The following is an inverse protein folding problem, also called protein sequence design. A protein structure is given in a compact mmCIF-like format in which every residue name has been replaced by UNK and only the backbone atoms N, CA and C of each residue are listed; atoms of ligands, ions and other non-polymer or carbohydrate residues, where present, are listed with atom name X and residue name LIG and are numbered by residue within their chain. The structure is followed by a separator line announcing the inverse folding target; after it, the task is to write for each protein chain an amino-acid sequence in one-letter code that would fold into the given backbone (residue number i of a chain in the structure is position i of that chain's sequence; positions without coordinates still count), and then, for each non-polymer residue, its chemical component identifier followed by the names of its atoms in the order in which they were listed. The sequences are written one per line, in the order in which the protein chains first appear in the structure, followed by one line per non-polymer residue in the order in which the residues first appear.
data_IF_400775664809
#
_entry.id   IF_400775664809
#
_cell.length_a   1.000
_cell.length_b   1.000
_cell.length_c   1.000
_cell.angle_alpha   90.00
_cell.angle_beta   90.00
_cell.angle_gamma   90.00
#
_symmetry.space_group_name_H-M   'P 1'
#
loop_
_entity.id
_entity.type
_entity.pdbx_description
1 polymer ?
#
# COMPACT_ATOMS: atom_id res chain seq x y z
N UNK A 1 20.77 1.73 -23.91
CA UNK A 1 21.09 1.71 -22.04
C UNK A 1 20.03 1.05 -21.71
N UNK A 2 20.11 -0.05 -20.76
CA UNK A 2 18.86 -0.26 -19.73
C UNK A 2 18.93 -0.08 -18.55
N UNK A 3 18.16 0.14 -17.72
CA UNK A 3 18.20 0.47 -16.22
C UNK A 3 17.18 -0.83 -15.50
N UNK A 4 17.26 -0.85 -14.42
CA UNK A 4 16.42 -1.74 -13.51
C UNK A 4 16.57 -1.06 -12.41
N UNK A 5 15.48 -1.21 -11.68
CA UNK A 5 15.28 -0.77 -9.80
C UNK A 5 14.17 -2.00 -9.31
N UNK A 6 14.76 -1.90 -8.29
CA UNK A 6 13.92 -3.25 -7.69
C UNK A 6 12.80 -2.88 -6.35
N UNK A 7 12.18 -3.32 -6.06
CA UNK A 7 10.83 -2.86 -4.83
C UNK A 7 10.90 -4.38 -4.07
N UNK A 8 10.80 -4.19 -3.00
CA UNK A 8 10.76 -4.59 -2.05
C UNK A 8 9.54 -4.74 -0.94
N UNK A 9 8.80 -6.26 -0.83
CA UNK A 9 7.27 -6.10 -0.24
C UNK A 9 7.93 -5.51 1.56
N UNK A 10 9.18 -5.69 1.65
CA UNK A 10 9.50 -5.91 3.21
C UNK A 10 10.87 -5.20 3.33
N UNK A 11 11.24 -4.18 3.18
CA UNK A 11 12.28 -3.33 3.23
C UNK A 11 13.11 -3.92 4.04
N UNK A 12 12.45 -4.13 5.65
CA UNK A 12 13.51 -4.18 6.67
C UNK A 12 14.07 -5.84 6.07
N UNK A 13 13.31 -6.72 5.85
CA UNK A 13 14.19 -7.79 5.49
C UNK A 13 15.16 -8.20 4.30
N UNK A 14 14.66 -7.63 2.66
CA UNK A 14 15.53 -7.78 1.88
C UNK A 14 15.25 -5.86 1.56
N UNK A 15 16.52 -5.34 1.64
CA UNK A 15 16.42 -4.13 0.80
C UNK A 15 16.92 -2.99 -0.64
N UNK A 16 15.09 -2.79 -0.82
CA UNK A 16 15.77 -2.58 -2.66
C UNK A 16 16.60 -1.83 -3.01
N UNK A 17 17.44 -1.34 -2.41
CA UNK A 17 18.41 -0.22 -3.47
C UNK A 17 19.56 -1.79 -3.49
N UNK A 18 20.01 -2.67 -2.81
CA UNK A 18 21.09 -3.64 -2.94
C UNK A 18 20.85 -4.76 -3.08
N UNK A 19 19.18 -5.12 -2.29
CA UNK A 19 18.59 -6.56 -2.11
C UNK A 19 19.56 -6.97 -0.80
N UNK A 20 19.97 -6.38 -0.23
CA UNK A 20 20.72 -7.02 0.88
C UNK A 20 19.54 -7.38 1.95
N UNK A 21 19.69 -8.68 2.29
CA UNK A 21 18.82 -9.52 3.19
C UNK A 21 19.41 -9.55 4.83
N UNK A 22 18.20 -8.64 5.62
CA UNK A 22 18.80 -8.62 7.04
C UNK A 22 17.54 -9.85 7.98
N UNK A 23 18.11 -10.94 8.63
CA UNK A 23 17.59 -12.24 8.86
C UNK A 23 16.24 -11.62 9.45
N UNK A 24 15.30 -11.84 9.71
CA UNK A 24 13.78 -11.93 10.81
C UNK A 24 14.02 -12.60 11.70
N UNK A 25 12.88 -12.13 13.06
CA UNK A 25 12.51 -12.82 13.71
C UNK A 25 11.78 -14.28 13.28
N UNK A 26 10.78 -14.11 12.37
CA UNK A 26 9.86 -14.94 11.66
C UNK A 26 10.27 -15.36 10.32
N UNK A 27 10.00 -16.45 9.88
CA UNK A 27 9.90 -16.85 8.70
C UNK A 27 9.43 -15.71 7.46
N UNK A 28 9.45 -14.99 6.63
CA UNK A 28 9.05 -13.87 5.95
C UNK A 28 9.11 -14.14 4.58
N UNK A 29 8.04 -13.62 3.96
CA UNK A 29 7.37 -14.34 2.31
C UNK A 29 7.52 -13.11 1.72
N UNK A 30 8.83 -12.68 0.92
CA UNK A 30 8.78 -11.36 0.01
C UNK A 30 8.88 -10.99 -1.24
N UNK A 31 8.20 -10.45 -1.48
CA UNK A 31 7.98 -10.15 -2.95
C UNK A 31 9.04 -8.78 -3.65
N UNK A 32 9.61 -9.61 -4.42
CA UNK A 32 11.04 -8.69 -5.16
C UNK A 32 10.32 -8.21 -6.64
N UNK A 33 9.58 -7.00 -6.77
CA UNK A 33 9.45 -6.42 -7.92
C UNK A 33 10.62 -5.77 -8.50
N UNK A 34 10.94 -6.21 -9.94
CA UNK A 34 11.70 -5.38 -10.74
C UNK A 34 11.25 -4.47 -12.21
N UNK A 35 11.45 -3.34 -12.28
CA UNK A 35 10.97 -3.03 -13.39
C UNK A 35 12.38 -2.93 -14.11
N UNK A 36 12.23 -3.08 -15.03
CA UNK A 36 13.25 -3.67 -16.81
C UNK A 36 13.06 -2.32 -17.95
N UNK A 37 13.54 -1.82 -17.77
CA UNK A 37 13.18 -0.67 -18.94
C UNK A 37 14.60 -0.71 -20.05
N UNK A 38 14.31 -0.45 -21.04
CA UNK A 38 15.20 -0.27 -22.66
C UNK A 38 14.86 1.08 -23.48
N UNK A 39 15.95 1.71 -23.62
CA UNK A 39 16.04 3.32 -24.38
C UNK A 39 15.59 3.04 -25.80
N UNK A 40 16.02 1.71 -25.91
CA UNK A 40 16.65 1.23 -27.58
C UNK A 40 14.65 0.50 -27.97
N UNK A 41 14.31 -0.07 -26.97
CA UNK A 41 12.98 -0.66 -27.22
C UNK A 41 12.24 0.46 -27.46
N UNK A 42 12.21 1.30 -26.24
CA UNK A 42 11.66 2.49 -25.97
C UNK A 42 11.40 3.32 -27.33
N UNK A 43 12.22 3.58 -27.73
CA UNK A 43 12.43 4.40 -29.18
C UNK A 43 11.88 3.84 -30.24
N UNK A 44 11.92 2.30 -30.61
CA UNK A 44 11.24 1.52 -31.33
C UNK A 44 9.94 1.52 -31.01
N UNK A 45 9.09 1.92 -29.81
CA UNK A 45 7.74 1.54 -29.64
C UNK A 45 7.05 3.04 -30.44
N UNK A 46 7.79 4.12 -30.29
CA UNK A 46 7.68 5.24 -30.57
C UNK A 46 7.68 4.71 -32.19
N UNK A 47 8.68 4.68 -32.91
CA UNK A 47 8.52 4.50 -34.09
C UNK A 47 7.75 3.67 -35.06
N UNK A 48 7.48 2.52 -34.21
CA UNK A 48 6.32 1.60 -34.70
C UNK A 48 5.19 1.11 -33.51
N UNK A 49 4.19 2.53 -32.99
CA UNK A 49 3.21 2.36 -32.39
C UNK A 49 2.22 0.88 -32.37
N UNK A 50 1.96 0.27 -33.21
CA UNK A 50 1.26 -0.51 -34.11
C UNK A 50 2.23 -2.48 -33.36
N UNK A 51 3.18 -1.66 -32.86
CA UNK A 51 3.96 -3.10 -32.19
C UNK A 51 4.11 -3.44 -30.86
N UNK A 52 3.39 -4.03 -30.31
CA UNK A 52 3.05 -4.48 -28.54
C UNK A 52 4.27 -4.38 -27.98
N UNK A 53 4.92 -5.82 -29.12
CA UNK A 53 6.56 -6.29 -28.55
C UNK A 53 7.73 -5.18 -28.11
N UNK A 54 7.49 -4.23 -28.99
CA UNK A 54 8.52 -3.28 -28.47
C UNK A 54 8.34 -2.12 -27.37
N UNK A 55 6.56 -2.30 -26.97
CA UNK A 55 6.40 -1.59 -26.03
C UNK A 55 6.19 -2.46 -24.85
N UNK A 56 6.18 -3.63 -24.94
CA UNK A 56 6.71 -4.45 -23.36
C UNK A 56 8.23 -4.59 -23.42
N UNK A 57 8.80 -4.51 -24.32
CA UNK A 57 10.22 -4.88 -23.91
C UNK A 57 10.83 -3.44 -23.95
N UNK A 58 10.20 -2.38 -24.14
CA UNK A 58 10.66 -0.93 -23.78
C UNK A 58 10.64 -0.68 -21.93
N UNK A 59 9.41 -1.78 -21.36
CA UNK A 59 9.39 -1.55 -20.09
C UNK A 59 8.54 -2.77 -19.56
N UNK A 60 9.28 -3.80 -18.66
CA UNK A 60 8.41 -4.74 -18.31
C UNK A 60 8.68 -4.87 -17.07
N UNK A 61 7.93 -5.07 -16.22
CA UNK A 61 7.72 -5.50 -15.06
C UNK A 61 7.99 -7.29 -14.61
N UNK A 62 9.05 -7.60 -13.48
CA UNK A 62 9.16 -9.02 -13.46
C UNK A 62 8.81 -9.01 -11.68
N UNK A 63 8.55 -9.94 -11.45
CA UNK A 63 8.39 -10.41 -10.09
C UNK A 63 8.68 -12.00 -9.54
N UNK A 64 9.34 -11.92 -8.62
CA UNK A 64 9.85 -12.87 -7.81
C UNK A 64 9.28 -13.01 -6.11
N UNK A 65 8.79 -14.10 -5.90
CA UNK A 65 8.78 -13.95 -4.24
C UNK A 65 9.67 -14.84 -3.99
N UNK A 66 10.38 -14.81 -2.72
CA UNK A 66 11.27 -15.34 -1.84
C UNK A 66 10.75 -15.69 -0.61
N UNK A 67 11.31 -16.82 0.02
CA UNK A 67 11.18 -17.13 1.58
C UNK A 67 12.25 -16.64 1.87
N UNK A 68 12.29 -15.97 3.30
CA UNK A 68 13.72 -15.56 4.28
C UNK A 68 13.53 -16.26 5.42
N UNK A 69 14.21 -16.90 5.81
CA UNK A 69 13.99 -18.19 6.85
C UNK A 69 14.13 -17.28 7.93
N UNK A 70 13.06 -17.11 9.21
CA UNK A 70 13.59 -16.57 10.29
C UNK A 70 14.50 -17.58 11.44
N UNK A 71 14.81 -16.47 12.38
CA UNK A 71 15.37 -17.23 13.40
C UNK A 71 15.05 -18.11 14.55
N UNK A 72 13.50 -18.06 14.13
CA UNK A 72 12.67 -18.60 15.06
C UNK A 72 12.63 -19.88 14.17
N UNK A 73 12.70 -19.92 13.17
CA UNK A 73 12.66 -20.92 11.80
C UNK A 73 11.15 -21.60 11.84
N UNK A 74 9.89 -20.49 12.07
CA UNK A 74 8.27 -21.07 12.33
C UNK A 74 8.09 -19.67 11.41
N UNK A 75 6.90 -19.91 10.67
CA UNK A 75 6.04 -18.80 9.98
C UNK A 75 5.65 -17.41 10.97
N UNK A 76 5.97 -16.51 10.57
CA UNK A 76 5.18 -15.41 11.43
C UNK A 76 3.63 -15.38 11.91
N UNK A 77 3.35 -15.17 12.45
CA UNK A 77 2.16 -15.34 13.46
C UNK A 77 1.62 -14.04 12.89
N UNK A 78 0.11 -14.44 12.63
CA UNK A 78 -1.02 -13.29 11.62
C UNK A 78 -2.16 -13.29 12.90
N UNK A 79 -2.45 -11.93 12.34
CA UNK A 79 -3.36 -11.35 12.86
C UNK A 79 -4.66 -11.11 11.93
N UNK A 80 -6.04 -10.97 12.54
CA UNK A 80 -7.16 -10.33 11.69
C UNK A 80 -8.25 -9.79 12.34
N UNK A 81 -8.34 -8.91 11.92
CA UNK A 81 -8.82 -7.57 11.93
C UNK A 81 -9.78 -7.01 10.75
N UNK A 82 -11.26 -6.42 10.90
CA UNK A 82 -11.86 -5.54 9.62
C UNK A 82 -12.00 -4.35 9.65
N UNK A 83 -11.57 -3.95 8.66
CA UNK A 83 -11.64 -2.76 8.26
C UNK A 83 -12.90 -2.32 7.04
N UNK A 84 -13.22 -0.96 7.49
CA UNK A 84 -14.17 -0.51 6.48
C UNK A 84 -13.95 1.18 6.28
N UNK A 85 -14.33 1.95 5.17
CA UNK A 85 -13.79 3.24 5.18
C UNK A 85 -15.37 3.83 4.96
N UNK A 86 -15.58 4.88 5.92
CA UNK A 86 -17.06 5.46 5.91
C UNK A 86 -16.73 6.96 5.28
N UNK A 87 -17.02 7.50 4.31
CA UNK A 87 -16.98 8.69 3.80
C UNK A 87 -18.45 9.67 3.72
N UNK A 88 -18.45 10.70 3.19
CA UNK A 88 -19.94 11.52 3.05
C UNK A 88 -20.09 11.39 1.07
N UNK A 89 -21.60 11.66 0.61
CA UNK A 89 -21.87 11.93 -0.47
C UNK A 89 -21.66 13.67 -0.61
N UNK A 90 -21.90 13.73 -1.87
CA UNK A 90 -22.21 15.27 -2.01
C UNK A 90 -22.80 16.43 -1.14
N UNK A 91 -23.67 15.85 -0.25
CA UNK A 91 -24.66 16.72 0.24
C UNK A 91 -24.55 16.56 1.82
N UNK A 92 -22.73 15.68 2.08
CA UNK A 92 -22.72 15.24 3.66
C UNK A 92 -23.10 13.94 4.48
N UNK A 93 -24.31 13.47 3.88
CA UNK A 93 -24.76 12.37 4.20
C UNK A 93 -23.37 11.34 4.41
N UNK A 94 -24.00 10.28 5.29
CA UNK A 94 -22.60 8.94 5.93
C UNK A 94 -22.92 8.26 4.58
N UNK A 95 -21.62 7.65 3.86
CA UNK A 95 -21.46 6.50 2.74
C UNK A 95 -20.67 5.76 3.38
N UNK A 96 -20.67 4.67 2.91
CA UNK A 96 -20.29 3.81 3.08
C UNK A 96 -18.89 3.48 1.85
N UNK A 97 -17.91 4.02 1.69
CA UNK A 97 -16.65 4.11 0.46
C UNK A 97 -15.91 2.83 0.34
N UNK A 98 -15.42 1.54 1.49
CA UNK A 98 -15.19 0.14 1.41
C UNK A 98 -16.00 -0.26 2.36
N UNK A 99 -16.94 -1.47 2.19
CA UNK A 99 -17.46 -2.09 3.07
C UNK A 99 -16.65 -2.78 3.93
N UNK A 100 -17.26 -3.25 5.02
CA UNK A 100 -16.21 -3.94 6.00
C UNK A 100 -15.84 -5.54 5.30
N UNK A 101 -14.61 -5.31 5.71
CA UNK A 101 -14.04 -6.40 4.65
C UNK A 101 -12.55 -7.08 6.14
N UNK A 102 -12.91 -8.37 6.48
CA UNK A 102 -11.74 -9.32 7.15
C UNK A 102 -10.79 -9.56 6.51
N UNK A 103 -9.65 -8.87 7.21
CA UNK A 103 -8.15 -8.82 6.68
C UNK A 103 -7.22 -9.75 7.25
N UNK A 104 -6.34 -10.63 6.58
CA UNK A 104 -5.29 -11.08 7.63
C UNK A 104 -3.98 -10.50 7.35
N UNK A 105 -3.24 -10.32 8.14
CA UNK A 105 -1.84 -9.30 7.98
C UNK A 105 -0.91 -10.37 9.33
N UNK A 106 0.44 -9.89 9.07
CA UNK A 106 1.51 -10.47 10.04
C UNK A 106 1.10 -9.63 11.66
N UNK A 107 1.81 -10.69 12.58
CA UNK A 107 1.59 -10.05 13.30
C UNK A 107 2.37 -8.78 13.99
N UNK A 108 2.07 -7.77 14.33
CA UNK A 108 2.71 -6.80 14.65
C UNK A 108 2.27 -5.50 13.35
N UNK A 109 1.75 -5.88 12.41
CA UNK A 109 0.82 -4.89 11.52
C UNK A 109 0.14 -4.13 12.26
N UNK A 110 0.02 -2.78 11.53
CA UNK A 110 -0.72 -1.70 12.42
C UNK A 110 -2.20 -1.60 11.70
N UNK A 111 -2.38 -0.27 12.11
CA UNK A 111 -4.21 -0.18 11.82
C UNK A 111 -4.01 0.81 10.16
N UNK A 112 -2.82 1.23 10.14
CA UNK A 112 -2.23 1.50 8.78
C UNK A 112 -2.20 0.59 7.91
N UNK A 113 -0.94 -0.35 8.20
CA UNK A 113 -1.27 -1.65 7.15
C UNK A 113 -2.50 -1.83 6.55
N UNK A 114 -3.06 -2.13 7.57
CA UNK A 114 -4.48 -3.00 7.58
C UNK A 114 -5.46 -1.96 6.66
N UNK A 115 -5.60 -0.40 6.44
CA UNK A 115 -6.17 0.62 5.47
C UNK A 115 -5.27 0.43 4.20
N UNK A 116 -3.64 0.27 4.51
CA UNK A 116 -2.73 0.15 2.72
C UNK A 116 -3.96 -1.31 2.31
N UNK A 117 -3.87 -2.18 2.70
CA UNK A 117 -4.81 -3.26 2.48
C UNK A 117 -5.85 -3.30 1.49
N UNK A 118 -6.53 -2.65 3.20
CA UNK A 118 -8.37 -2.46 2.23
C UNK A 118 -8.10 -1.76 0.97
N UNK A 119 -7.61 -0.48 1.02
CA UNK A 119 -7.12 0.58 -0.08
C UNK A 119 -6.78 -0.33 -1.53
N UNK A 120 -5.89 -1.20 -1.39
CA UNK A 120 -5.17 -2.10 -2.20
C UNK A 120 -6.60 -3.08 -3.09
N UNK A 121 -7.10 -3.83 -1.61
CA UNK A 121 -8.23 -4.60 -2.55
C UNK A 121 -9.69 -4.00 -3.24
N UNK A 122 -9.82 -2.82 -2.31
CA UNK A 122 -10.98 -2.71 -2.89
C UNK A 122 -10.47 -1.27 -4.35
N UNK A 123 -9.76 -1.11 -4.47
CA UNK A 123 -9.46 -0.15 -5.44
C UNK A 123 -9.74 1.06 -5.09
N UNK A 124 -9.65 1.43 -3.49
CA UNK A 124 -10.01 3.16 -3.57
C UNK A 124 -8.95 3.89 -3.47
N UNK A 125 -8.97 5.46 -3.99
CA UNK A 125 -7.68 5.96 -4.38
C UNK A 125 -7.50 6.98 -2.57
N UNK A 126 -6.36 6.35 -2.37
CA UNK A 126 -6.26 7.25 -1.16
C UNK A 126 -4.71 7.65 -1.29
N UNK A 127 -4.62 8.96 -0.96
CA UNK A 127 -3.46 9.34 -0.74
C UNK A 127 -3.00 9.51 0.83
N UNK A 128 -1.87 8.66 1.27
CA UNK A 128 -1.14 9.10 2.14
C UNK A 128 0.67 8.98 2.30
N UNK A 129 1.02 9.86 3.18
CA UNK A 129 2.29 9.39 3.48
C UNK A 129 2.92 8.78 4.79
N UNK A 130 3.35 7.49 4.01
CA UNK A 130 3.93 6.77 5.62
C UNK A 130 4.91 7.28 6.61
N UNK A 131 5.81 7.87 5.60
CA UNK A 131 6.99 8.75 6.77
C UNK A 131 6.68 9.99 6.87
N UNK A 132 5.59 10.52 7.41
CA UNK A 132 5.10 11.90 7.88
C UNK A 132 5.82 11.94 9.35
N UNK A 133 5.98 13.30 9.53
CA UNK A 133 6.31 13.78 10.80
C UNK A 133 5.77 13.19 11.97
N UNK A 134 4.42 12.95 12.43
CA UNK A 134 3.89 12.14 12.86
C UNK A 134 3.70 10.67 12.68
N UNK A 135 4.40 10.39 11.68
CA UNK A 135 4.63 8.49 11.39
C UNK A 135 3.60 8.66 10.17
N UNK A 136 2.75 7.50 9.98
CA UNK A 136 1.73 6.82 8.98
C UNK A 136 0.47 8.14 8.98
N UNK A 137 0.58 9.19 7.77
CA UNK A 137 -0.78 9.92 7.71
C UNK A 137 -1.73 9.65 6.47
N UNK A 138 -2.73 9.62 6.42
CA UNK A 138 -4.28 9.42 5.51
C UNK A 138 -4.31 11.18 4.85
N UNK A 139 -3.90 11.71 4.34
CA UNK A 139 -4.04 13.00 3.33
C UNK A 139 -5.58 13.19 3.10
N UNK A 140 -5.97 12.15 1.69
CA UNK A 140 -7.05 12.23 0.92
C UNK A 140 -7.79 10.77 0.70
N UNK A 141 -8.82 10.94 0.41
CA UNK A 141 -9.80 9.46 -0.27
C UNK A 141 -10.59 10.66 -1.77
N UNK A 142 -10.44 9.39 -2.66
CA UNK A 142 -11.08 9.96 -3.35
C UNK A 142 -12.53 9.14 -3.39
N UNK A 143 -14.14 9.66 -3.57
CA UNK A 143 -15.24 9.13 -3.10
C UNK A 143 -15.43 8.32 -4.40
N UNK A 144 -15.48 6.61 -4.43
CA UNK A 144 -15.62 5.70 -5.34
C UNK A 144 -16.71 5.67 -5.87
N UNK A 145 -17.73 6.70 -5.80
CA UNK A 145 -19.03 7.05 -6.41
C UNK A 145 -19.06 8.31 -7.03
N UNK A 146 -18.33 9.22 -6.59
CA UNK A 146 -18.37 10.64 -7.13
C UNK A 146 -16.87 10.94 -7.45
N UNK A 147 -16.03 10.68 -8.72
CA UNK A 147 -14.55 10.76 -8.85
C UNK A 147 -14.31 12.43 -8.35
N UNK A 148 -15.15 13.09 -8.09
CA UNK A 148 -14.90 14.85 -8.30
C UNK A 148 -14.96 15.07 -6.93
N UNK A 149 -15.15 14.10 -5.79
CA UNK A 149 -15.31 14.76 -4.37
C UNK A 149 -14.17 13.96 -3.79
N UNK A 150 -13.68 14.33 -3.07
CA UNK A 150 -12.28 13.86 -2.60
C UNK A 150 -12.08 14.69 -1.15
N UNK A 151 -12.25 13.77 0.53
CA UNK A 151 -12.32 14.04 1.30
C UNK A 151 -10.71 13.91 1.95
N UNK A 152 -10.55 14.99 2.37
CA UNK A 152 -9.30 14.70 3.63
C UNK A 152 -8.93 16.06 4.45
N UNK A 153 -7.88 16.64 4.82
CA UNK A 153 -7.94 17.35 6.30
C UNK A 153 -7.95 18.64 5.55
N UNK A 154 -8.77 19.56 5.89
CA UNK A 154 -9.63 20.77 5.63
C UNK A 154 -9.54 21.66 6.84
N UNK A 155 -8.36 22.88 6.77
CA UNK A 155 -7.99 23.49 7.90
C UNK A 155 -9.05 24.46 7.82
N UNK A 156 -10.10 25.46 6.98
CA UNK A 156 -11.10 25.80 7.31
C UNK A 156 -12.15 24.91 7.93
N UNK A 157 -12.44 23.92 7.84
CA UNK A 157 -13.57 23.19 8.46
C UNK A 157 -12.93 22.15 9.70
N UNK A 158 -11.80 22.02 9.80
CA UNK A 158 -11.26 21.32 10.78
C UNK A 158 -11.75 20.19 10.38
N UNK A 159 -12.00 19.49 9.37
CA UNK A 159 -12.58 18.10 9.01
C UNK A 159 -10.86 17.44 8.57
N UNK A 160 -11.28 16.14 9.39
CA UNK A 160 -10.02 15.17 8.72
C UNK A 160 -10.45 13.64 8.87
N UNK A 161 -9.55 12.53 8.37
CA UNK A 161 -10.34 11.09 8.71
C UNK A 161 -9.59 10.89 9.99
N UNK A 162 -10.67 10.30 10.78
CA UNK A 162 -10.71 10.08 11.66
C UNK A 162 -10.13 8.30 12.17
N UNK A 163 -9.45 7.75 12.67
CA UNK A 163 -9.46 6.56 13.23
C UNK A 163 -10.55 5.81 14.34
N UNK A 164 -11.92 5.02 14.16
CA UNK A 164 -12.20 4.43 14.72
C UNK A 164 -11.73 2.99 15.32
N UNK A 165 -11.47 2.25 16.58
CA UNK A 165 -11.18 0.78 16.88
C UNK A 165 -12.58 0.82 17.81
N UNK A 166 -12.99 -0.57 17.34
CA UNK A 166 -14.30 -1.03 18.04
C UNK A 166 -14.95 -0.02 18.18
N UNK A 167 -15.93 0.84 17.39
CA UNK A 167 -17.02 1.84 17.40
C UNK A 167 -16.24 3.21 18.11
N UNK A 168 -15.39 3.30 18.49
CA UNK A 168 -14.78 4.68 19.56
C UNK A 168 -13.33 5.35 18.99
N UNK A 169 -13.41 6.75 19.09
CA UNK A 169 -12.60 7.14 18.17
C UNK A 169 -10.66 6.70 18.92
N UNK A 170 -10.15 6.62 18.22
CA UNK A 170 -8.45 6.20 18.89
C UNK A 170 -7.89 7.50 19.09
N UNK A 171 -7.23 7.26 20.05
CA UNK A 171 -6.17 8.54 20.72
C UNK A 171 -4.94 8.22 19.96
N UNK A 172 -4.64 7.38 19.23
CA UNK A 172 -3.33 7.51 18.39
C UNK A 172 -3.51 7.11 17.03
N UNK A 173 -2.49 7.58 16.10
CA UNK A 173 -2.68 7.63 14.76
C UNK A 173 -2.49 5.73 13.80
N UNK A 174 -3.44 5.74 13.04
CA UNK A 174 -3.46 4.45 12.16
C UNK A 174 -1.70 3.56 12.11
N UNK A 175 -0.55 4.34 12.31
CA UNK A 175 0.69 3.98 11.96
C UNK A 175 1.16 3.61 13.45
N UNK A 176 0.34 4.00 14.65
CA UNK A 176 0.36 3.88 15.97
C UNK A 176 -0.27 2.75 16.46
N UNK A 177 -1.34 2.44 16.31
CA UNK A 177 -2.25 1.07 16.44
C UNK A 177 -1.50 0.02 16.04
N UNK A 178 -1.08 -0.63 16.93
CA UNK A 178 -0.76 -1.84 16.86
C UNK A 178 -2.29 -3.39 16.66
N UNK A 179 -2.30 -4.07 15.92
CA UNK A 179 -3.61 -4.89 15.78
C UNK A 179 -3.13 -6.09 16.90
N UNK A 180 -4.14 -6.31 17.20
CA UNK A 180 -4.29 -7.82 18.39
C UNK A 180 -4.95 -8.59 18.22
#
# INVERSE_FOLDING_TARGET
QGWRTFKSSNQAVVSHENLQVTQPEYNSKITITSNLSSQKYARYAERFPGNQTYAKLANQEVTATITVTGTSGIANPQVSATCSVIGVDAQGNQQTWAAAQNLTLANGATAADLSEELFRQTGLKADYNPNGSWGWALNTIVSPFDKSLTLGYDQKTGKYWQLFINGKASSVGAGGYILE
#
